data_IF_716918551867
#
_entry.id   IF_716918551867
#
_cell.length_a   1.000
_cell.length_b   1.000
_cell.length_c   1.000
_cell.angle_alpha   90.00
_cell.angle_beta   90.00
_cell.angle_gamma   90.00
#
_symmetry.space_group_name_H-M   'P 1'
#
loop_
_entity.id
_entity.type
_entity.pdbx_description
1 polymer ?
#
# COMPACT_ATOMS: atom_id res chain seq x y z
N UNK A 1 -30.72 -100.75 25.53
CA UNK A 1 -29.40 -101.45 24.97
C UNK A 1 -29.47 -102.03 23.21
N UNK A 2 -28.44 -102.14 23.11
CA UNK A 2 -28.36 -101.62 21.37
C UNK A 2 -28.27 -103.23 20.71
N UNK A 3 -28.91 -103.41 19.45
CA UNK A 3 -28.12 -103.93 18.22
C UNK A 3 -28.66 -103.58 17.06
N UNK A 4 -27.38 -103.52 16.07
CA UNK A 4 -27.06 -103.92 14.60
C UNK A 4 -28.21 -104.29 13.75
N UNK A 5 -28.09 -103.38 12.51
CA UNK A 5 -27.67 -103.91 11.22
C UNK A 5 -29.00 -103.59 9.83
N UNK A 6 -28.03 -103.09 8.45
CA UNK A 6 -28.37 -103.37 7.29
C UNK A 6 -29.78 -103.14 7.23
N UNK A 7 -29.79 -102.77 5.57
CA UNK A 7 -28.89 -102.63 4.59
C UNK A 7 -29.56 -101.98 3.11
N UNK A 8 -28.75 -101.47 2.45
CA UNK A 8 -27.89 -102.23 0.86
C UNK A 8 -28.93 -101.56 -0.13
N UNK A 9 -28.66 -101.42 -0.99
CA UNK A 9 -28.31 -100.92 -2.67
C UNK A 9 -28.48 -99.58 -3.36
N UNK A 10 -27.10 -98.78 -3.61
CA UNK A 10 -26.18 -99.76 -4.73
C UNK A 10 -26.61 -98.82 -6.50
N UNK A 11 -25.59 -98.46 -7.15
CA UNK A 11 -25.40 -98.54 -8.20
C UNK A 11 -26.49 -97.82 -9.18
N UNK A 12 -25.41 -96.37 -9.38
CA UNK A 12 -25.07 -95.70 -11.07
C UNK A 12 -26.16 -95.78 -12.49
N UNK A 13 -26.83 -94.30 -12.28
CA UNK A 13 -26.43 -94.19 -13.95
C UNK A 13 -26.91 -92.69 -14.15
N UNK A 14 -26.11 -91.78 -13.98
CA UNK A 14 -25.30 -90.91 -15.44
C UNK A 14 -26.22 -89.97 -16.54
N UNK A 15 -26.06 -89.08 -16.74
CA UNK A 15 -26.50 -88.20 -17.38
C UNK A 15 -27.72 -88.24 -18.05
N UNK A 16 -28.07 -86.94 -18.08
CA UNK A 16 -29.10 -86.17 -19.34
C UNK A 16 -29.81 -84.87 -18.40
N UNK A 17 -29.01 -83.36 -18.39
CA UNK A 17 -29.71 -82.88 -19.49
C UNK A 17 -30.53 -82.23 -19.32
N UNK A 18 -31.69 -80.86 -19.20
CA UNK A 18 -32.67 -80.49 -19.57
C UNK A 18 -32.84 -79.51 -18.69
N UNK A 19 -32.20 -77.96 -18.47
CA UNK A 19 -32.95 -76.99 -18.63
C UNK A 19 -34.71 -76.98 -18.13
N UNK A 20 -34.93 -75.91 -17.60
CA UNK A 20 -36.25 -75.36 -17.63
C UNK A 20 -36.44 -74.43 -16.36
N UNK A 21 -36.24 -73.08 -16.14
CA UNK A 21 -37.06 -72.11 -16.15
C UNK A 21 -37.78 -72.41 -14.14
N UNK A 22 -37.14 -71.96 -13.11
CA UNK A 22 -37.83 -70.66 -12.98
C UNK A 22 -36.83 -69.44 -12.31
N UNK A 23 -37.50 -68.44 -12.98
CA UNK A 23 -37.10 -66.71 -13.56
C UNK A 23 -37.84 -66.41 -12.29
N UNK A 24 -36.55 -66.48 -10.90
CA UNK A 24 -37.15 -64.92 -10.05
C UNK A 24 -36.29 -64.12 -10.23
N UNK A 25 -36.55 -62.95 -11.31
CA UNK A 25 -35.77 -61.71 -11.65
C UNK A 25 -35.84 -61.06 -10.55
N UNK A 26 -34.09 -61.34 -10.06
CA UNK A 26 -33.50 -60.19 -9.57
C UNK A 26 -33.14 -59.18 -10.34
N UNK A 27 -34.26 -58.29 -10.46
CA UNK A 27 -33.64 -56.94 -11.57
C UNK A 27 -33.60 -55.99 -10.42
N UNK A 28 -31.68 -56.37 -10.31
CA UNK A 28 -30.56 -55.52 -10.11
C UNK A 28 -30.93 -54.16 -10.80
N UNK A 29 -31.41 -53.06 -10.29
CA UNK A 29 -31.76 -51.73 -11.08
C UNK A 29 -30.05 -51.44 -10.89
N UNK A 30 -29.28 -50.87 -11.86
CA UNK A 30 -27.98 -50.16 -11.54
C UNK A 30 -28.57 -48.91 -10.84
N UNK A 31 -28.90 -48.90 -9.45
CA UNK A 31 -29.32 -47.51 -9.08
C UNK A 31 -28.18 -46.69 -9.66
N UNK A 32 -29.12 -45.59 -10.93
CA UNK A 32 -28.45 -44.27 -11.49
C UNK A 32 -28.51 -43.77 -9.95
N UNK A 33 -27.26 -43.85 -9.44
CA UNK A 33 -26.86 -42.35 -8.38
C UNK A 33 -26.41 -41.17 -9.59
N UNK A 34 -27.73 -40.63 -9.59
CA UNK A 34 -27.43 -39.50 -10.37
C UNK A 34 -26.69 -38.83 -9.22
N UNK A 35 -25.33 -38.16 -9.72
CA UNK A 35 -24.30 -37.34 -8.63
C UNK A 35 -25.18 -36.32 -8.69
N UNK A 36 -25.95 -36.23 -7.45
CA UNK A 36 -26.86 -34.89 -6.72
C UNK A 36 -25.67 -33.89 -6.80
N UNK A 37 -25.65 -32.91 -7.46
CA UNK A 37 -25.28 -31.16 -7.96
C UNK A 37 -24.50 -30.85 -6.30
N UNK A 38 -23.52 -31.25 -6.15
CA UNK A 38 -22.64 -31.48 -4.96
C UNK A 38 -22.64 -29.60 -4.55
N UNK A 39 -22.68 -28.73 -5.80
CA UNK A 39 -22.82 -27.26 -5.45
C UNK A 39 -23.94 -27.03 -5.01
N UNK A 40 -23.88 -25.89 -3.74
CA UNK A 40 -24.74 -25.14 -3.14
C UNK A 40 -26.03 -24.71 -4.09
N UNK A 41 -26.86 -24.88 -4.46
CA UNK A 41 -28.65 -24.27 -5.26
C UNK A 41 -28.48 -22.94 -5.53
N UNK A 42 -27.05 -21.58 -4.91
CA UNK A 42 -27.06 -20.50 -4.86
C UNK A 42 -25.68 -20.00 -5.38
N UNK A 43 -24.79 -20.79 -5.50
CA UNK A 43 -23.65 -20.75 -5.94
C UNK A 43 -23.62 -20.05 -7.33
N UNK A 44 -23.07 -18.97 -7.22
CA UNK A 44 -22.75 -18.76 -9.03
C UNK A 44 -21.38 -18.69 -9.66
N UNK A 45 -21.36 -20.14 -9.79
CA UNK A 45 -20.16 -20.35 -10.71
C UNK A 45 -19.34 -19.35 -11.60
N UNK A 46 -18.23 -18.71 -11.56
CA UNK A 46 -17.47 -17.70 -12.41
C UNK A 46 -16.26 -18.59 -12.95
N UNK A 47 -15.85 -18.53 -14.10
CA UNK A 47 -14.55 -18.35 -14.53
C UNK A 47 -13.58 -18.50 -14.28
N UNK A 48 -13.46 -17.19 -13.59
CA UNK A 48 -12.62 -16.18 -12.60
C UNK A 48 -12.82 -15.11 -11.93
N UNK A 49 -12.09 -14.42 -11.34
CA UNK A 49 -12.53 -13.00 -10.70
C UNK A 49 -12.43 -12.03 -11.32
N UNK A 50 -12.03 -12.30 -12.52
CA UNK A 50 -11.30 -11.55 -13.78
C UNK A 50 -9.86 -11.13 -13.80
N UNK A 51 -9.13 -10.44 -14.94
CA UNK A 51 -8.09 -9.60 -14.37
C UNK A 51 -7.22 -8.94 -12.94
N UNK A 52 -6.70 -9.51 -12.35
CA UNK A 52 -5.92 -8.73 -11.49
C UNK A 52 -6.23 -7.57 -11.89
N UNK A 53 -6.18 -6.34 -10.76
CA UNK A 53 -6.41 -4.67 -11.29
C UNK A 53 -5.24 -4.02 -10.28
N UNK A 54 -4.17 -4.74 -9.52
CA UNK A 54 -3.73 -4.81 -8.60
C UNK A 54 -2.97 -5.50 -7.53
N UNK A 55 -2.43 -5.51 -6.23
CA UNK A 55 -1.47 -6.13 -5.36
C UNK A 55 -1.79 -5.17 -4.21
N UNK A 56 -1.66 -6.16 -3.08
CA UNK A 56 -1.23 -5.72 -1.92
C UNK A 56 0.39 -5.25 -1.76
N UNK A 57 0.63 -4.38 -1.38
CA UNK A 57 2.44 -4.20 -1.45
C UNK A 57 3.24 -4.02 0.11
N UNK A 58 1.90 -3.95 1.28
CA UNK A 58 1.97 -3.90 2.43
C UNK A 58 1.34 -3.83 3.17
N UNK A 59 0.74 -4.83 4.60
CA UNK A 59 -0.01 -4.67 5.36
C UNK A 59 0.00 -5.04 6.44
N UNK A 60 -0.55 -4.10 7.65
CA UNK A 60 -0.28 -4.84 9.22
C UNK A 60 -1.47 -5.17 9.54
N UNK A 61 -1.97 -6.56 10.42
CA UNK A 61 -2.71 -7.13 10.80
C UNK A 61 -4.25 -6.08 11.03
N UNK A 62 -5.43 -6.71 10.85
CA UNK A 62 -6.27 -6.08 11.14
C UNK A 62 -7.02 -5.26 9.50
N UNK A 63 -6.35 -6.22 8.78
CA UNK A 63 -7.46 -5.76 7.27
C UNK A 63 -8.34 -6.82 6.77
N UNK A 64 -9.52 -6.28 6.25
CA UNK A 64 -10.32 -7.23 5.54
C UNK A 64 -10.56 -6.80 4.60
N UNK A 65 -10.71 -7.80 2.88
CA UNK A 65 -11.19 -7.50 1.80
C UNK A 65 -12.59 -8.50 1.13
N UNK A 66 -13.25 -8.24 0.94
CA UNK A 66 -14.58 -8.67 0.68
C UNK A 66 -14.67 -8.24 -0.73
N UNK A 67 -14.91 -9.63 -1.50
CA UNK A 67 -15.31 -9.62 -3.29
C UNK A 67 -16.55 -9.25 -2.86
N UNK A 68 -17.31 -8.91 -4.13
CA UNK A 68 -18.51 -8.47 -4.99
C UNK A 68 -20.05 -9.51 -4.22
N UNK A 69 -19.51 -10.54 -4.02
CA UNK A 69 -21.21 -11.30 -3.52
C UNK A 69 -20.84 -10.65 -1.73
N UNK A 70 -20.23 -10.32 -0.91
CA UNK A 70 -20.43 -9.73 0.24
C UNK A 70 -20.30 -10.75 0.76
N UNK A 71 -20.25 -12.11 0.60
CA UNK A 71 -20.63 -13.37 1.65
C UNK A 71 -19.19 -13.71 2.53
N UNK A 72 -17.91 -13.52 2.09
CA UNK A 72 -16.81 -13.33 2.97
C UNK A 72 -15.90 -12.77 2.54
N UNK A 73 -15.74 -12.48 3.69
CA UNK A 73 -14.08 -11.91 4.08
C UNK A 73 -13.00 -12.55 4.01
N UNK A 74 -11.97 -11.78 3.38
CA UNK A 74 -10.39 -12.40 3.84
C UNK A 74 -9.85 -11.78 4.43
N UNK A 75 -8.93 -12.26 5.02
CA UNK A 75 -7.76 -11.61 5.85
C UNK A 75 -6.64 -10.78 4.50
N UNK A 76 -6.28 -9.83 4.68
CA UNK A 76 -5.26 -8.96 3.63
C UNK A 76 -3.55 -9.59 3.88
N UNK A 77 -3.49 -9.78 2.97
CA UNK A 77 -1.71 -10.01 3.08
C UNK A 77 -0.92 -9.96 1.76
N UNK A 78 0.44 -9.57 2.39
CA UNK A 78 1.41 -9.19 1.10
C UNK A 78 1.21 -9.77 -0.15
N UNK A 79 1.02 -9.78 -1.03
CA UNK A 79 1.59 -9.78 -2.36
C UNK A 79 0.33 -10.66 -2.90
N UNK A 80 -0.91 -10.62 -2.12
CA UNK A 80 -2.82 -11.08 -2.51
C UNK A 80 -2.80 -9.68 -3.73
N UNK A 81 -3.13 -10.39 -4.26
CA UNK A 81 -4.05 -10.00 -5.82
C UNK A 81 -5.41 -9.53 -5.52
N UNK A 82 -5.75 -8.03 -6.24
CA UNK A 82 -6.54 -7.57 -5.95
C UNK A 82 -7.63 -7.00 -7.46
N UNK A 83 -8.85 -7.75 -6.94
CA UNK A 83 -9.49 -7.53 -8.09
C UNK A 83 -11.01 -6.53 -8.14
N UNK A 84 -11.60 -5.92 -9.45
CA UNK A 84 -12.50 -4.83 -9.32
C UNK A 84 -13.47 -5.84 -8.16
N UNK A 85 -14.32 -4.91 -7.77
CA UNK A 85 -15.16 -5.11 -6.82
C UNK A 85 -14.96 -5.53 -5.10
N UNK A 86 -13.20 -5.10 -5.08
CA UNK A 86 -12.80 -5.86 -3.56
C UNK A 86 -13.23 -4.42 -2.97
N UNK A 87 -14.00 -4.80 -1.67
CA UNK A 87 -13.77 -3.70 -0.45
C UNK A 87 -12.70 -3.76 -0.06
N UNK A 88 -11.96 -3.04 0.31
CA UNK A 88 -10.95 -2.76 1.34
C UNK A 88 -11.38 -1.97 3.14
N UNK A 89 -11.31 -2.79 3.94
CA UNK A 89 -11.69 -2.24 5.34
C UNK A 89 -10.37 -2.70 6.09
N UNK A 90 -10.14 -1.23 6.89
CA UNK A 90 -9.08 -1.23 7.96
C UNK A 90 -9.77 -0.76 8.94
N UNK A 91 -9.47 -1.79 10.19
CA UNK A 91 -9.82 -2.02 11.25
C UNK A 91 -9.07 -0.72 12.53
N UNK A 92 -9.29 -0.88 13.82
CA UNK A 92 -8.38 -0.11 14.62
C UNK A 92 -6.92 0.60 14.34
N UNK A 93 -6.21 -0.82 14.55
CA UNK A 93 -4.97 -0.68 14.10
C UNK A 93 -4.63 -1.11 12.39
N UNK A 94 -5.91 -1.17 11.88
CA UNK A 94 -5.76 -2.27 10.42
C UNK A 94 -4.59 -0.87 9.83
N UNK A 95 -3.65 -1.27 8.56
CA UNK A 95 -3.07 -0.12 7.99
C UNK A 95 -2.70 -0.79 6.27
N UNK A 96 -2.96 -0.43 5.28
CA UNK A 96 -2.53 -1.31 3.79
C UNK A 96 -2.30 -0.21 3.08
N UNK A 97 -1.44 -0.74 2.20
CA UNK A 97 -0.53 -0.18 1.06
C UNK A 97 -1.22 -1.11 -0.06
N UNK A 98 -1.47 -0.44 -1.08
CA UNK A 98 -1.71 -1.27 -2.82
C UNK A 98 -1.23 -0.45 -3.44
N UNK A 99 -0.57 -1.16 -4.59
CA UNK A 99 -0.21 -1.09 -6.12
C UNK A 99 -1.17 -1.38 -7.25
N UNK A 100 -1.82 -0.49 -7.76
CA UNK A 100 -2.29 -0.59 -9.14
C UNK A 100 -1.59 -1.26 -10.43
N UNK A 101 -2.02 -1.25 -11.11
CA UNK A 101 -1.30 -2.39 -12.52
C UNK A 101 -0.95 -0.61 -13.18
N UNK A 102 -1.73 0.13 -12.91
CA UNK A 102 -1.23 1.67 -13.72
C UNK A 102 -0.19 2.11 -13.45
N UNK A 103 0.50 1.41 -11.95
CA UNK A 103 1.66 2.40 -11.45
C UNK A 103 0.94 3.02 -10.38
N UNK A 104 -0.33 3.51 -9.93
CA UNK A 104 -0.80 4.43 -8.97
C UNK A 104 -0.36 3.69 -7.75
N UNK A 105 -0.55 4.33 -6.18
CA UNK A 105 -0.26 3.57 -4.68
C UNK A 105 -1.40 3.65 -4.00
N UNK A 106 -1.93 3.62 -3.16
CA UNK A 106 -3.08 3.98 -2.18
C UNK A 106 -2.45 3.44 -1.25
N UNK A 107 -2.76 4.19 0.07
CA UNK A 107 -2.57 3.74 1.51
C UNK A 107 -3.95 4.33 2.38
N UNK A 108 -4.29 3.10 3.28
CA UNK A 108 -5.38 3.37 3.85
C UNK A 108 -4.83 3.61 5.31
N UNK A 109 -5.24 4.72 5.85
CA UNK A 109 -5.25 4.95 7.50
C UNK A 109 -5.91 3.69 8.02
N UNK A 110 -6.14 3.38 9.28
CA UNK A 110 -6.99 3.13 10.22
C UNK A 110 -8.57 3.94 9.80
N UNK A 111 -9.35 2.39 10.01
CA UNK A 111 -10.90 2.84 10.05
C UNK A 111 -11.22 3.22 8.86
N UNK A 112 -11.06 2.78 7.91
CA UNK A 112 -11.30 3.56 6.36
C UNK A 112 -11.54 1.94 5.21
N UNK A 113 -12.74 2.31 5.30
CA UNK A 113 -13.41 1.57 4.17
C UNK A 113 -12.97 2.34 2.45
N UNK A 114 -12.78 1.57 1.31
CA UNK A 114 -12.67 1.58 0.22
C UNK A 114 -12.93 0.40 -0.58
N UNK A 115 -13.61 0.55 -1.73
CA UNK A 115 -14.02 -0.02 -2.71
C UNK A 115 -13.41 0.32 -4.33
N UNK A 116 -12.95 -0.85 -4.66
CA UNK A 116 -12.19 -0.77 -5.96
C UNK A 116 -13.07 -1.03 -7.03
N UNK A 117 -14.04 -0.18 -7.15
CA UNK A 117 -15.50 -0.37 -7.86
C UNK A 117 -15.30 -0.47 -9.46
N UNK A 118 -14.53 -0.20 -10.40
CA UNK A 118 -14.08 -0.19 -11.72
C UNK A 118 -12.66 0.18 -12.21
N UNK A 119 -12.23 -0.71 -12.84
CA UNK A 119 -10.78 -0.77 -13.96
C UNK A 119 -11.01 -0.96 -14.70
N UNK A 120 -10.91 -0.36 -15.86
CA UNK A 120 -10.76 -0.89 -17.10
C UNK A 120 -9.65 0.09 -17.51
N UNK A 121 -8.37 -1.28 -17.87
CA UNK A 121 -7.09 -0.92 -17.97
C UNK A 121 -6.59 -1.50 -19.61
N UNK A 122 -6.61 -1.25 -20.63
CA UNK A 122 -6.30 -2.05 -21.77
C UNK A 122 -5.10 -0.81 -22.55
N UNK A 123 -3.94 -1.55 -22.06
CA UNK A 123 -2.69 -1.47 -22.56
C UNK A 123 -2.45 -1.26 -24.29
N UNK A 124 -3.37 -2.41 -24.97
CA UNK A 124 -3.36 -2.07 -26.21
C UNK A 124 -4.09 -1.09 -26.77
N UNK A 125 -5.37 -0.43 -26.25
CA UNK A 125 -6.23 0.14 -26.47
C UNK A 125 -5.64 1.67 -26.18
N UNK A 126 -5.35 1.92 -25.12
CA UNK A 126 -4.81 3.28 -24.32
C UNK A 126 -6.00 3.54 -23.73
N UNK A 127 -6.84 2.41 -22.84
CA UNK A 127 -7.68 3.09 -22.07
C UNK A 127 -7.73 2.70 -20.81
N UNK A 128 -7.48 3.74 -19.97
CA UNK A 128 -7.55 4.04 -18.30
C UNK A 128 -8.79 4.55 -17.91
N UNK A 129 -9.92 3.64 -17.23
CA UNK A 129 -10.60 4.14 -16.23
C UNK A 129 -10.21 3.49 -14.86
N UNK A 130 -10.63 4.22 -13.75
CA UNK A 130 -10.07 3.86 -12.65
C UNK A 130 -10.93 4.51 -11.57
N UNK A 131 -12.07 3.58 -11.08
CA UNK A 131 -13.14 4.42 -9.96
C UNK A 131 -12.94 3.50 -8.44
N UNK A 132 -12.79 4.64 -7.83
CA UNK A 132 -12.35 4.58 -6.27
C UNK A 132 -13.78 4.84 -5.55
N UNK A 133 -14.58 3.79 -5.04
CA UNK A 133 -15.47 4.55 -3.87
C UNK A 133 -14.71 4.44 -2.44
N UNK A 134 -14.94 5.71 -1.89
CA UNK A 134 -14.02 5.75 -0.40
C UNK A 134 -15.49 6.14 0.33
N UNK A 135 -15.99 5.19 0.95
CA UNK A 135 -17.20 5.25 1.93
C UNK A 135 -16.57 6.14 2.86
N UNK A 136 -15.62 5.63 3.87
CA UNK A 136 -15.19 6.17 5.57
C UNK A 136 -13.75 6.62 5.68
N UNK A 137 -13.19 6.95 6.19
CA UNK A 137 -11.85 7.08 6.75
C UNK A 137 -10.89 7.72 6.11
N UNK A 138 -9.70 7.43 6.03
CA UNK A 138 -8.26 8.34 5.49
C UNK A 138 -7.55 7.56 4.86
N UNK A 139 -7.41 8.12 3.38
CA UNK A 139 -6.49 7.54 2.40
C UNK A 139 -5.10 8.89 1.81
N UNK A 140 -3.99 8.58 1.37
CA UNK A 140 -3.61 8.71 0.85
C UNK A 140 -3.74 8.15 -0.68
N UNK A 141 -3.35 8.71 -1.73
CA UNK A 141 -3.33 7.98 -3.31
C UNK A 141 -2.29 9.16 -3.66
N UNK A 142 -1.24 8.11 -4.47
CA UNK A 142 -0.39 8.74 -5.57
C UNK A 142 -0.72 8.21 -6.59
N UNK A 143 -1.36 9.06 -7.46
CA UNK A 143 -2.15 8.61 -8.76
C UNK A 143 -1.10 8.94 -9.86
N UNK A 144 -0.34 7.70 -10.63
CA UNK A 144 0.69 7.63 -11.82
C UNK A 144 -0.13 9.03 -13.09
N UNK A 145 0.81 9.55 -13.67
CA UNK A 145 0.58 10.38 -14.49
C UNK A 145 0.85 9.92 -15.80
N UNK A 146 -0.28 9.36 -16.58
CA UNK A 146 0.11 8.87 -17.86
C UNK A 146 -0.12 9.93 -19.44
N UNK A 147 0.75 10.20 -19.47
CA UNK A 147 1.16 11.17 -20.93
C UNK A 147 1.08 10.85 -22.20
N UNK A 148 1.03 9.46 -22.23
CA UNK A 148 0.35 8.93 -23.95
C UNK A 148 -0.30 8.19 -23.98
N UNK A 149 -1.74 7.99 -22.68
CA UNK A 149 -2.85 7.41 -22.69
C UNK A 149 -3.89 8.46 -23.19
N UNK A 150 -4.76 8.43 -24.88
CA UNK A 150 -6.11 8.59 -24.93
C UNK A 150 -7.34 9.56 -24.21
N UNK A 151 -7.22 8.34 -23.00
CA UNK A 151 -8.39 8.39 -21.74
C UNK A 151 -7.66 7.89 -20.98
N UNK A 152 -7.54 8.80 -19.86
CA UNK A 152 -7.15 8.21 -18.44
C UNK A 152 -7.88 8.95 -17.33
N UNK A 153 -8.84 8.76 -16.92
CA UNK A 153 -9.75 8.70 -16.08
C UNK A 153 -9.39 8.01 -14.66
N UNK A 154 -8.90 8.71 -14.01
CA UNK A 154 -8.90 8.55 -12.30
C UNK A 154 -9.86 9.47 -11.53
N UNK A 155 -10.99 8.23 -10.66
CA UNK A 155 -11.83 9.21 -9.88
C UNK A 155 -11.55 8.49 -8.63
N UNK A 156 -11.72 9.46 -7.92
CA UNK A 156 -12.38 9.18 -6.13
C UNK A 156 -13.76 9.79 -5.93
N UNK A 157 -14.71 8.70 -5.66
CA UNK A 157 -16.05 9.21 -5.34
C UNK A 157 -15.90 9.19 -3.48
N UNK A 158 -16.44 9.63 -3.18
CA UNK A 158 -17.07 10.06 -1.59
C UNK A 158 -18.65 10.29 -1.47
N UNK A 159 -19.27 10.23 -0.39
CA UNK A 159 -20.37 10.40 -0.40
C UNK A 159 -20.80 11.81 -0.62
N UNK A 160 -19.72 12.97 -0.44
CA UNK A 160 -19.85 14.22 -0.72
C UNK A 160 -19.27 14.82 -2.06
N UNK A 161 -18.64 13.91 -2.40
CA UNK A 161 -17.42 14.79 -3.63
C UNK A 161 -16.81 13.64 -4.55
N UNK A 162 -16.83 14.18 -5.82
CA UNK A 162 -15.81 13.55 -6.60
C UNK A 162 -14.65 14.21 -7.22
N UNK A 163 -13.61 13.74 -6.95
CA UNK A 163 -12.57 13.86 -6.91
C UNK A 163 -11.72 13.33 -8.61
N UNK A 164 -11.77 14.07 -9.68
CA UNK A 164 -10.98 13.56 -10.99
C UNK A 164 -9.51 13.80 -10.81
N UNK A 165 -8.67 13.16 -11.15
CA UNK A 165 -7.32 12.66 -10.85
C UNK A 165 -6.50 12.75 -11.77
N UNK A 166 -5.65 13.89 -12.39
CA UNK A 166 -4.72 13.96 -13.77
C UNK A 166 -3.18 13.49 -12.98
N UNK A 167 -2.92 12.57 -12.43
CA UNK A 167 -1.38 12.49 -12.12
C UNK A 167 -1.29 13.33 -10.73
N UNK A 168 -1.59 13.09 -9.64
CA UNK A 168 -1.32 14.17 -8.29
C UNK A 168 -1.15 13.01 -7.00
N UNK A 169 -0.82 13.67 -6.20
CA UNK A 169 -0.71 13.19 -5.29
C UNK A 169 -1.25 13.91 -3.58
N UNK A 170 -2.28 13.04 -2.96
CA UNK A 170 -3.28 13.88 -2.31
C UNK A 170 -3.97 12.80 -0.96
N UNK A 171 -4.46 13.18 -0.31
CA UNK A 171 -5.28 12.39 0.85
C UNK A 171 -6.54 12.73 0.81
N UNK A 172 -7.16 11.78 1.23
CA UNK A 172 -8.77 11.84 1.09
C UNK A 172 -8.96 11.71 2.40
N UNK A 173 -9.79 12.83 3.48
CA UNK A 173 -10.47 11.96 4.40
C UNK A 173 -12.50 12.29 4.47
N UNK A 174 -12.53 10.92 4.20
CA UNK A 174 -14.02 10.97 3.98
C UNK A 174 -15.06 10.83 5.43
N UNK A 175 -16.12 11.26 5.36
CA UNK A 175 -17.51 10.52 6.45
C UNK A 175 -18.67 10.61 5.27
N UNK A 176 -19.65 10.12 5.82
CA UNK A 176 -21.38 10.04 5.04
C UNK A 176 -21.71 11.49 5.44
N UNK A 177 -20.96 12.26 6.14
CA UNK A 177 -21.36 13.63 6.19
C UNK A 177 -20.66 15.01 5.61
N UNK A 178 -19.37 14.89 5.36
CA UNK A 178 -18.16 15.59 4.32
C UNK A 178 -16.89 14.61 3.83
N UNK A 179 -16.09 15.50 3.21
CA UNK A 179 -15.02 15.29 2.62
C UNK A 179 -14.39 16.18 2.70
N UNK A 180 -13.21 15.98 3.10
CA UNK A 180 -11.68 16.64 2.69
C UNK A 180 -10.45 16.41 2.16
N UNK A 181 -10.40 17.09 1.45
CA UNK A 181 -9.16 16.71 0.38
C UNK A 181 -8.25 17.79 0.28
N UNK A 182 -6.51 16.86 0.89
CA UNK A 182 -5.57 17.88 1.04
C UNK A 182 -4.30 17.59 -0.43
N UNK A 183 -3.82 18.49 -1.30
CA UNK A 183 -3.05 18.48 -2.52
C UNK A 183 -1.52 18.31 -1.64
N UNK A 184 -1.33 17.49 -2.31
CA UNK A 184 0.43 17.83 -2.29
C UNK A 184 1.42 17.92 -3.18
N UNK A 185 2.87 18.28 -2.90
CA UNK A 185 3.46 18.29 -4.56
C UNK A 185 2.81 17.45 -5.73
N UNK A 186 3.22 18.29 -6.48
CA UNK A 186 2.76 17.64 -7.95
C UNK A 186 1.56 17.11 -8.22
N UNK A 187 0.66 17.85 -8.10
CA UNK A 187 -0.93 17.57 -8.21
C UNK A 187 -1.86 18.33 -8.85
N UNK A 188 -2.55 18.06 -9.46
CA UNK A 188 -3.61 18.83 -10.28
C UNK A 188 -4.85 17.77 -10.39
N UNK A 189 -6.05 18.16 -9.42
CA UNK A 189 -7.44 17.52 -8.95
C UNK A 189 -8.31 18.87 -9.45
N UNK A 190 -9.51 17.70 -10.20
CA UNK A 190 -10.86 18.51 -10.42
C UNK A 190 -11.60 17.85 -9.22
N UNK A 191 -12.14 18.88 -8.44
CA UNK A 191 -13.04 18.36 -7.48
C UNK A 191 -14.42 19.38 -7.53
N UNK A 192 -15.54 18.56 -7.28
CA UNK A 192 -17.35 18.86 -7.49
C UNK A 192 -18.01 18.33 -6.21
N UNK A 193 -19.18 19.01 -6.19
CA UNK A 193 -19.81 18.23 -5.26
C UNK A 193 -20.58 17.23 -5.70
N UNK A 194 -20.81 15.90 -5.22
CA UNK A 194 -21.90 15.12 -5.51
C UNK A 194 -23.70 15.73 -6.16
N UNK A 195 -23.88 16.98 -5.19
CA UNK A 195 -25.22 17.80 -5.74
C UNK A 195 -25.14 18.88 -7.02
N UNK A 196 -23.59 18.64 -7.67
CA UNK A 196 -23.37 19.63 -8.16
C UNK A 196 -22.49 19.31 -9.13
N UNK A 197 -22.03 17.99 -9.85
CA UNK A 197 -20.83 17.08 -10.56
C UNK A 197 -20.28 18.29 -11.33
N UNK A 198 -21.62 19.20 -12.13
CA UNK A 198 -21.04 20.29 -13.76
C UNK A 198 -20.18 21.51 -12.66
N UNK A 199 -20.11 21.80 -11.67
CA UNK A 199 -19.22 22.53 -11.27
C UNK A 199 -17.97 22.22 -10.47
N UNK A 200 -16.80 22.35 -11.15
CA UNK A 200 -15.75 21.96 -10.98
C UNK A 200 -14.85 23.14 -10.30
N UNK A 201 -13.90 22.44 -9.07
CA UNK A 201 -13.30 23.70 -8.68
C UNK A 201 -11.88 22.46 -9.10
N UNK A 202 -10.91 23.83 -9.01
CA UNK A 202 -9.22 22.99 -9.23
C UNK A 202 -8.48 23.48 -7.96
N UNK A 203 -8.04 21.82 -7.69
CA UNK A 203 -7.26 22.00 -6.76
C UNK A 203 -5.72 21.35 -6.94
N UNK A 204 -5.03 22.84 -6.31
CA UNK A 204 -3.08 22.28 -6.85
C UNK A 204 -2.15 22.28 -6.17
N UNK A 205 -1.25 22.19 -6.09
CA UNK A 205 -0.14 21.58 -4.91
C UNK A 205 -0.18 22.66 -3.28
N UNK A 206 0.08 21.99 -2.64
CA UNK A 206 -0.36 21.97 -0.71
C UNK A 206 -1.64 23.19 -0.37
N UNK A 207 -3.18 23.08 -1.31
CA UNK A 207 -3.80 23.79 -1.10
C UNK A 207 -5.14 22.25 -0.67
N UNK A 208 -6.28 22.77 0.10
CA UNK A 208 -7.19 21.85 0.77
C UNK A 208 -8.61 22.53 0.46
N UNK A 209 -9.39 21.43 0.11
CA UNK A 209 -10.89 22.14 0.25
C UNK A 209 -12.05 20.95 0.77
N UNK A 210 -13.10 21.42 1.47
CA UNK A 210 -13.70 21.06 1.87
C UNK A 210 -15.34 20.37 1.31
N UNK A 211 -15.90 19.30 1.14
CA UNK A 211 -17.01 19.44 0.71
C UNK A 211 -18.40 19.01 1.63
N UNK A 212 -19.12 19.65 2.56
CA UNK A 212 -20.04 18.71 3.35
C UNK A 212 -21.23 18.05 1.93
N UNK A 213 -22.31 17.50 3.07
CA UNK A 213 -23.12 16.73 2.78
C UNK A 213 -23.49 17.82 2.05
N UNK A 214 -24.86 17.89 0.67
CA UNK A 214 -25.71 18.68 -0.16
C UNK A 214 -25.28 20.60 -0.17
N UNK A 215 -23.73 20.28 -0.22
CA UNK A 215 -23.39 21.67 -0.25
C UNK A 215 -22.58 21.58 -1.35
N UNK A 216 -22.21 22.81 -1.89
CA UNK A 216 -20.96 23.41 -2.93
C UNK A 216 -19.38 22.95 -2.27
N UNK A 217 -18.01 22.75 -3.03
CA UNK A 217 -16.99 22.54 -2.41
C UNK A 217 -17.13 24.28 -2.17
N UNK A 218 -16.43 24.21 -0.04
CA UNK A 218 -15.74 25.10 0.13
C UNK A 218 -14.14 25.98 -0.35
N UNK A 219 -14.53 27.36 -0.04
CA UNK A 219 -13.42 27.95 -1.00
C UNK A 219 -12.16 27.65 -0.82
N UNK A 220 -10.97 27.56 -1.51
CA UNK A 220 -9.89 26.54 -1.57
C UNK A 220 -9.07 27.35 -0.27
N UNK A 221 -8.50 26.69 0.58
CA UNK A 221 -7.46 27.15 1.43
C UNK A 221 -5.86 26.38 1.22
N UNK A 222 -4.81 27.29 1.66
CA UNK A 222 -3.39 26.83 1.20
C UNK A 222 -3.49 26.08 2.63
N UNK A 223 -2.46 24.44 2.79
CA UNK A 223 -2.05 24.25 4.05
C UNK A 223 -0.78 24.62 3.98
N UNK A 224 -1.14 24.58 5.58
CA UNK A 224 0.60 25.25 6.07
C UNK A 224 1.89 24.30 5.89
N UNK A 225 2.60 24.64 5.87
CA UNK A 225 3.98 23.79 5.92
C UNK A 225 4.15 22.66 6.83
N UNK A 226 3.98 23.26 8.34
CA UNK A 226 3.95 22.12 9.44
C UNK A 226 2.91 21.05 9.36
N UNK A 227 1.57 21.40 8.51
CA UNK A 227 0.79 20.43 8.25
C UNK A 227 0.88 19.72 7.51
N UNK A 228 1.32 19.86 6.09
CA UNK A 228 2.03 19.40 5.01
C UNK A 228 2.95 18.21 5.60
N UNK A 229 3.62 18.43 6.53
CA UNK A 229 4.81 17.79 7.13
C UNK A 229 4.16 16.57 8.19
N UNK A 230 2.96 16.79 8.91
CA UNK A 230 2.29 16.05 9.51
C UNK A 230 1.64 14.59 8.49
N UNK A 231 0.77 15.37 7.65
CA UNK A 231 0.12 14.23 6.69
C UNK A 231 1.17 13.73 6.06
N UNK A 232 2.22 13.93 5.61
CA UNK A 232 3.56 12.88 5.45
C UNK A 232 3.69 12.04 6.02
N UNK A 233 4.36 12.52 7.29
CA UNK A 233 4.49 11.49 8.56
C UNK A 233 3.47 10.11 9.04
N UNK A 234 2.41 10.96 8.38
CA UNK A 234 1.17 9.87 8.68
C UNK A 234 1.14 8.75 8.01
N UNK A 235 1.43 9.06 6.69
CA UNK A 235 1.52 8.64 5.27
C UNK A 235 2.93 7.63 4.66
N UNK A 236 3.75 7.29 5.96
CA UNK A 236 5.34 7.31 5.65
C UNK A 236 4.77 5.50 5.09
N UNK A 237 5.74 5.67 3.82
CA UNK A 237 5.68 4.29 2.73
C UNK A 237 6.10 2.97 3.76
N UNK A 238 5.57 2.36 2.89
CA UNK A 238 5.99 0.74 3.55
C UNK A 238 8.11 0.40 2.43
N UNK A 239 8.30 -0.17 3.04
CA UNK A 239 9.64 -0.15 2.14
C UNK A 239 9.71 -1.43 0.95
N UNK A 240 10.32 -0.62 -0.15
CA UNK A 240 10.15 -1.15 -0.79
C UNK A 240 8.72 -0.50 -1.93
N UNK A 241 7.84 0.71 -1.41
CA UNK A 241 6.86 1.15 -2.35
C UNK A 241 7.56 2.11 -3.25
N UNK A 242 6.65 2.31 -4.21
CA UNK A 242 6.75 3.39 -5.24
C UNK A 242 6.50 5.12 -4.38
N UNK A 243 5.94 4.60 -3.71
CA UNK A 243 5.69 5.92 -2.98
C UNK A 243 7.20 6.09 -2.47
N UNK A 244 8.10 5.34 -1.57
CA UNK A 244 8.78 5.32 -1.33
C UNK A 244 10.45 6.13 -1.81
N UNK A 245 10.33 5.94 -3.54
CA UNK A 245 10.85 6.08 -4.19
C UNK A 245 11.18 7.53 -4.40
N UNK A 246 9.98 8.42 -4.12
CA UNK A 246 9.91 9.49 -3.90
C UNK A 246 10.27 10.27 -2.85
N UNK A 247 10.15 9.46 -2.33
CA UNK A 247 10.13 10.10 -0.41
C UNK A 247 11.77 10.93 -0.26
N UNK A 248 11.58 12.21 0.06
CA UNK A 248 13.05 12.77 0.58
C UNK A 248 13.69 12.02 1.64
N UNK A 249 14.83 12.11 2.04
CA UNK A 249 15.64 12.05 3.20
C UNK A 249 15.44 13.06 4.18
N UNK A 250 14.92 13.64 4.86
CA UNK A 250 14.93 15.03 5.42
C UNK A 250 15.56 15.04 6.75
N UNK A 251 16.56 15.59 7.22
CA UNK A 251 17.09 16.14 8.72
C UNK A 251 16.70 17.33 8.62
N UNK A 252 16.67 17.77 9.80
CA UNK A 252 16.23 19.70 10.20
C UNK A 252 17.04 19.60 11.88
N UNK A 253 18.03 20.17 12.06
CA UNK A 253 18.94 20.49 13.29
C UNK A 253 18.13 22.27 12.99
N UNK A 254 17.87 22.66 14.37
CA UNK A 254 17.43 23.79 14.92
C UNK A 254 17.55 23.93 16.61
N UNK A 255 18.03 24.52 16.72
CA UNK A 255 18.34 24.56 18.39
C UNK A 255 19.22 26.20 18.49
N UNK A 256 19.57 26.21 19.85
CA UNK A 256 20.43 26.80 20.42
C UNK A 256 21.31 26.57 21.49
N UNK A 257 22.35 26.87 21.83
CA UNK A 257 23.18 26.38 22.85
C UNK A 257 23.82 25.02 22.86
N UNK A 258 24.23 24.58 21.53
CA UNK A 258 23.95 23.10 21.74
C UNK A 258 25.76 22.12 21.55
N UNK A 259 25.69 21.57 22.51
CA UNK A 259 26.95 20.98 22.81
C UNK A 259 27.24 19.49 22.65
N UNK A 260 27.38 19.09 21.44
CA UNK A 260 27.85 17.73 21.21
C UNK A 260 29.65 17.10 21.19
N UNK A 261 30.10 16.08 22.15
CA UNK A 261 31.75 15.53 22.44
C UNK A 261 31.64 14.72 22.53
N UNK A 262 32.37 13.94 21.27
CA UNK A 262 33.09 12.57 21.25
C UNK A 262 34.27 12.59 21.48
N UNK A 263 34.95 11.55 22.51
CA UNK A 263 36.32 11.20 22.90
C UNK A 263 36.45 10.08 23.05
N UNK A 264 37.62 9.52 21.75
CA UNK A 264 38.38 8.61 22.01
C UNK A 264 38.82 8.11 20.21
N UNK A 265 39.20 7.33 20.24
CA UNK A 265 40.07 6.55 19.02
C UNK A 265 39.02 6.35 17.53
N UNK A 266 38.85 6.92 16.69
CA UNK A 266 37.72 6.63 15.56
C UNK A 266 36.33 7.13 16.41
N UNK A 267 36.19 7.74 17.30
CA UNK A 267 35.74 9.11 17.74
C UNK A 267 34.32 9.97 16.31
N UNK A 268 33.29 9.22 16.50
CA UNK A 268 32.35 10.92 15.50
C UNK A 268 31.60 11.70 16.17
N UNK A 269 31.64 12.67 16.34
CA UNK A 269 31.07 14.03 16.92
C UNK A 269 29.88 14.25 15.70
N UNK A 270 28.52 13.64 15.87
CA UNK A 270 27.78 13.94 14.52
C UNK A 270 26.36 14.47 15.02
N UNK A 271 26.88 15.86 14.67
CA UNK A 271 25.29 17.62 14.88
C UNK A 271 24.51 17.60 13.28
N UNK A 272 23.75 17.26 13.75
CA UNK A 272 22.46 17.68 12.54
C UNK A 272 23.41 17.33 11.24
N UNK A 273 23.45 16.23 11.34
CA UNK A 273 24.41 15.40 10.21
C UNK A 273 23.19 14.65 9.34
N UNK A 274 24.03 13.87 8.25
CA UNK A 274 23.02 12.99 7.54
C UNK A 274 24.24 12.11 6.76
N UNK A 275 23.97 10.76 7.32
CA UNK A 275 25.18 10.10 6.84
C UNK A 275 24.38 8.59 6.44
N UNK A 276 24.71 8.34 4.73
CA UNK A 276 24.22 7.21 4.18
C UNK A 276 25.63 6.34 3.37
N UNK A 277 24.66 5.32 4.04
CA UNK A 277 26.16 3.97 3.17
C UNK A 277 25.64 3.18 2.67
N UNK A 278 25.79 2.63 1.51
CA UNK A 278 25.71 1.35 0.88
C UNK A 278 24.01 1.26 0.71
N UNK A 279 23.64 2.40 0.22
CA UNK A 279 22.42 2.75 -0.40
C UNK A 279 21.47 3.28 -1.57
N UNK A 280 20.70 3.18 -2.08
CA UNK A 280 20.45 3.30 -3.84
C UNK A 280 18.50 4.58 -2.90
N UNK A 281 19.15 5.48 -3.14
CA UNK A 281 18.21 7.01 -2.62
C UNK A 281 17.52 7.48 -4.20
N UNK A 282 16.66 6.78 -4.46
CA UNK A 282 15.64 7.63 -5.43
C UNK A 282 15.07 9.17 -5.18
N UNK A 283 14.92 9.51 -4.32
CA UNK A 283 14.54 10.69 -3.87
C UNK A 283 15.29 11.85 -3.57
N UNK A 284 14.82 13.15 -3.08
CA UNK A 284 16.02 13.94 -2.81
C UNK A 284 16.36 13.46 -1.42
N UNK A 285 17.42 14.61 -0.64
CA UNK A 285 18.21 14.29 0.65
C UNK A 285 18.09 15.83 1.21
N UNK A 286 17.34 15.94 1.89
CA UNK A 286 17.59 17.26 2.40
C UNK A 286 18.35 17.41 3.91
N UNK A 287 18.89 18.59 4.23
CA UNK A 287 19.84 18.77 5.80
C UNK A 287 19.31 20.11 5.68
N UNK A 288 18.64 20.57 6.60
CA UNK A 288 18.25 21.75 7.08
C UNK A 288 19.12 22.01 8.44
N UNK A 289 20.33 22.34 8.65
CA UNK A 289 21.08 22.69 9.43
C UNK A 289 21.55 23.97 10.50
N UNK A 290 20.14 24.27 11.07
CA UNK A 290 20.16 26.24 11.78
C UNK A 290 20.41 25.85 12.98
N UNK A 291 21.41 26.54 13.33
CA UNK A 291 21.30 26.97 15.31
C UNK A 291 22.06 28.19 15.72
N UNK A 292 22.68 28.29 16.64
CA UNK A 292 23.28 29.30 17.84
C UNK A 292 24.10 28.94 18.63
N UNK A 293 25.29 29.29 18.28
CA UNK A 293 25.96 28.90 20.02
C UNK A 293 26.07 27.50 20.30
N UNK A 294 26.33 26.99 18.59
CA UNK A 294 26.95 25.38 18.28
C UNK A 294 28.72 25.00 18.52
N UNK A 295 28.78 24.03 19.65
CA UNK A 295 30.10 23.52 19.74
C UNK A 295 30.21 22.07 19.39
N UNK A 296 30.62 21.45 18.30
CA UNK A 296 30.55 20.25 18.13
C UNK A 296 32.39 19.74 18.37
N UNK A 297 33.08 18.86 19.01
CA UNK A 297 33.68 18.43 19.21
C UNK A 297 34.25 16.59 19.42
N UNK A 298 35.06 16.40 18.21
CA UNK A 298 35.79 15.39 17.88
C UNK A 298 37.30 15.18 18.92
N UNK A 299 37.30 14.26 19.80
CA UNK A 299 38.80 14.37 19.97
C UNK A 299 39.57 12.86 19.92
N UNK A 300 40.73 12.40 19.52
CA UNK A 300 41.26 11.21 18.99
C UNK A 300 41.72 10.88 17.94
N UNK A 301 42.76 10.21 17.80
CA UNK A 301 43.46 9.22 16.51
C UNK A 301 42.07 8.78 15.88
N UNK A 302 42.37 9.56 14.41
CA UNK A 302 41.15 9.04 13.11
C UNK A 302 39.85 9.16 14.10
N UNK A 303 39.10 10.91 14.84
CA UNK A 303 38.27 11.04 14.93
C UNK A 303 37.52 11.75 13.93
N UNK A 304 36.38 12.31 13.96
CA UNK A 304 35.47 13.12 13.31
C UNK A 304 34.47 13.56 13.66
N UNK A 305 34.33 15.04 13.30
CA UNK A 305 33.95 16.00 14.00
C UNK A 305 32.86 16.62 12.91
N UNK A 306 31.25 16.22 12.86
CA UNK A 306 30.62 16.40 11.48
C UNK A 306 29.46 17.48 11.98
N UNK A 307 29.04 18.44 11.47
CA UNK A 307 28.06 19.36 11.84
C UNK A 307 27.21 19.74 10.72
N UNK A 308 26.39 19.84 10.53
CA UNK A 308 25.55 20.16 9.76
C UNK A 308 25.66 19.85 8.43
N UNK A 309 26.40 18.56 8.29
CA UNK A 309 26.86 18.04 6.72
C UNK A 309 26.18 16.44 6.17
N UNK A 310 26.25 16.37 5.36
CA UNK A 310 25.74 15.59 4.40
C UNK A 310 27.14 14.57 4.05
N UNK A 311 27.02 12.88 4.50
CA UNK A 311 27.92 12.48 3.64
C UNK A 311 27.35 11.02 3.44
N UNK A 312 27.39 10.73 2.09
CA UNK A 312 27.31 9.44 1.06
C UNK A 312 28.31 8.77 0.98
N UNK A 313 27.96 7.36 1.08
CA UNK A 313 29.15 6.25 0.82
C UNK A 313 29.03 5.41 0.21
N UNK A 314 29.67 4.95 -0.75
CA UNK A 314 29.28 3.45 -1.74
C UNK A 314 27.83 3.19 -1.68
N UNK A 315 27.18 4.56 -2.29
CA UNK A 315 25.55 4.81 -2.56
C UNK A 315 25.31 5.64 -3.93
N UNK A 316 24.21 5.13 -4.40
CA UNK A 316 23.58 6.04 -5.86
C UNK A 316 22.55 6.64 -5.53
N UNK A 317 22.65 8.05 -5.56
CA UNK A 317 21.98 8.78 -5.65
C UNK A 317 21.15 9.46 -7.35
N UNK A 318 19.62 9.43 -6.72
CA UNK A 318 18.97 10.03 -8.51
C UNK A 318 18.37 11.20 -8.11
N UNK A 319 17.92 11.24 -6.68
CA UNK A 319 17.63 12.44 -6.69
C UNK A 319 18.42 13.77 -5.97
N UNK A 320 18.29 15.55 -6.28
CA UNK A 320 18.77 16.33 -5.39
C UNK A 320 19.28 16.12 -4.41
N UNK A 321 20.78 16.50 -3.76
CA UNK A 321 21.40 17.10 -2.53
C UNK A 321 21.51 18.47 -2.19
N UNK A 322 20.34 18.41 -1.19
CA UNK A 322 20.12 20.08 -0.65
C UNK A 322 20.98 20.04 1.05
N UNK A 323 21.89 20.88 1.21
CA UNK A 323 22.57 20.74 2.34
C UNK A 323 22.21 22.94 2.74
N UNK A 324 21.64 22.98 3.64
CA UNK A 324 21.39 24.46 3.79
C UNK A 324 21.78 24.26 5.62
N UNK A 325 22.94 25.26 5.56
CA UNK A 325 23.31 25.51 7.05
C UNK A 325 23.47 26.74 7.44
N UNK A 326 23.01 27.28 7.98
CA UNK A 326 22.37 28.70 9.03
C UNK A 326 23.21 28.64 10.16
N UNK A 327 24.09 29.58 10.60
CA UNK A 327 24.64 29.57 12.36
C UNK A 327 25.58 31.05 12.37
N UNK A 328 25.32 31.26 13.89
CA UNK A 328 25.74 32.43 14.38
C UNK A 328 26.57 31.22 15.53
N UNK A 329 28.15 31.87 15.68
CA UNK A 329 28.89 31.67 16.75
C UNK A 329 29.28 29.86 16.98
N UNK A 330 29.50 29.12 15.74
CA UNK A 330 29.92 27.76 15.59
C UNK A 330 31.15 27.19 15.19
N UNK A 331 31.21 26.58 16.77
CA UNK A 331 32.85 25.66 17.05
C UNK A 331 32.19 24.41 16.30
N UNK A 332 33.25 23.85 15.37
CA UNK A 332 33.38 22.69 15.20
C UNK A 332 34.71 22.15 15.22
N UNK A 333 35.36 21.05 15.96
CA UNK A 333 36.73 20.97 16.24
C UNK A 333 36.79 19.59 16.08
N UNK A 334 38.00 19.58 15.24
CA UNK A 334 38.36 17.69 15.70
C UNK A 334 40.11 17.56 16.15
N UNK A 335 40.58 17.12 16.61
CA UNK A 335 41.72 17.34 17.54
C UNK A 335 42.15 15.86 17.78
N UNK A 336 43.17 15.48 16.84
CA UNK A 336 44.02 14.23 16.83
C UNK A 336 45.16 13.45 15.59
N UNK A 337 45.86 13.01 15.93
CA UNK A 337 46.15 12.13 14.63
C UNK A 337 45.49 12.05 13.90
N UNK A 338 45.34 12.20 11.94
CA UNK A 338 44.26 11.67 11.23
C UNK A 338 42.74 12.07 11.43
N UNK A 339 42.69 13.58 12.67
CA UNK A 339 41.10 13.64 12.82
C UNK A 339 40.73 14.76 11.81
N UNK A 340 39.26 14.54 11.24
CA UNK A 340 38.72 15.77 10.46
C UNK A 340 37.67 16.45 10.83
N UNK A 341 37.48 17.34 10.48
CA UNK A 341 36.21 18.55 11.12
C UNK A 341 35.14 18.48 9.16
N UNK A 342 34.08 18.44 9.35
CA UNK A 342 33.61 18.62 8.27
C UNK A 342 32.30 19.60 8.62
N UNK A 343 32.05 20.64 7.83
CA UNK A 343 31.39 21.49 8.59
C UNK A 343 30.29 21.79 7.31
N UNK A 344 29.21 21.77 7.14
CA UNK A 344 28.31 22.27 6.17
C UNK A 344 28.88 21.87 4.80
N UNK A 345 29.54 20.60 4.49
CA UNK A 345 29.54 20.36 3.77
C UNK A 345 28.85 18.98 2.88
N UNK A 346 28.45 18.82 1.34
CA UNK A 346 28.43 17.67 1.17
C UNK A 346 29.30 16.23 0.55
N UNK A 347 29.63 15.91 1.37
CA UNK A 347 30.55 15.03 0.78
C UNK A 347 30.21 13.50 0.06
N UNK A 348 30.19 13.19 -1.12
CA UNK A 348 30.06 12.14 -1.69
C UNK A 348 31.03 11.30 -1.97
N UNK A 349 31.36 9.79 -1.81
CA UNK A 349 32.78 9.01 -1.86
C UNK A 349 32.01 7.46 -2.36
#
# INVERSE_FOLDING_TARGET
MPRTNAFYKDMVSRFLIILILSVSCNVFYPGFVCAENMLPKDLIVKDSLGPSIGKILYVKPDVIIIHSDKKFGYRAKANLALFEKDTLITQETGRIEIGLNDGSTLILSPKTKLELSENVYDSSKSIRSSLVDMYVGKARFLVTKLANFRLSGFKVKTATAIAGVRGSDFVITASPVSTQIAALAQTSLEVASIKSPDKIILLSDFERISVEKDALPSPVEKIPAQEIDRILNEFQPSPGSKISEKSAIINKLSGKNLTNIAIGKGSEANLGNVKITGSNIKGAIINDASGSNITNIASGTNSKANLGSVKVENSNIKGAIVNKSKGTNVSNVAAGTEAKANTSSVIVE
#
